data_IF_651685299590
#
_entry.id   IF_651685299590
#
_cell.length_a   1.000
_cell.length_b   1.000
_cell.length_c   1.000
_cell.angle_alpha   90.00
_cell.angle_beta   90.00
_cell.angle_gamma   90.00
#
_symmetry.space_group_name_H-M   'P 1'
#
loop_
_entity.id
_entity.type
_entity.pdbx_description
1 polymer ?
#
# COMPACT_ATOMS: atom_id res chain seq x y z
N UNK A 1 -2.71 -67.61 -35.83
CA UNK A 1 -1.56 -66.97 -36.73
C UNK A 1 -1.94 -66.82 -38.22
N UNK A 2 -1.61 -65.62 -38.39
CA UNK A 2 -2.02 -64.72 -39.87
C UNK A 2 -2.43 -63.53 -40.15
N UNK A 3 -1.39 -62.93 -40.01
CA UNK A 3 -1.49 -60.97 -40.56
C UNK A 3 -2.16 -60.90 -41.52
N UNK A 4 -2.96 -60.24 -42.07
CA UNK A 4 -2.94 -59.56 -43.60
C UNK A 4 -3.44 -58.00 -43.20
N UNK A 5 -2.90 -57.14 -43.80
CA UNK A 5 -2.59 -55.56 -44.11
C UNK A 5 -3.50 -54.72 -44.52
N UNK A 6 -3.52 -53.75 -43.86
CA UNK A 6 -4.55 -52.85 -44.55
C UNK A 6 -3.81 -51.77 -45.44
N UNK A 7 -5.00 -52.06 -46.59
CA UNK A 7 -4.80 -50.79 -47.97
C UNK A 7 -4.82 -49.39 -47.05
N UNK A 8 -3.92 -48.34 -47.98
CA UNK A 8 -4.01 -47.34 -47.69
C UNK A 8 -4.76 -46.18 -48.73
N UNK A 9 -5.38 -45.44 -48.14
CA UNK A 9 -6.40 -44.17 -48.57
C UNK A 9 -5.64 -42.99 -48.47
N UNK A 10 -5.34 -42.38 -50.13
CA UNK A 10 -4.87 -41.43 -50.63
C UNK A 10 -5.82 -40.99 -51.61
N UNK A 11 -6.71 -40.06 -51.54
CA UNK A 11 -6.73 -38.14 -51.09
C UNK A 11 -7.70 -37.66 -52.19
N UNK A 12 -8.27 -36.87 -51.45
CA UNK A 12 -8.81 -35.38 -51.46
C UNK A 12 -10.48 -34.74 -50.87
N UNK A 13 -10.06 -33.57 -50.21
CA UNK A 13 -11.13 -33.14 -49.66
C UNK A 13 -10.55 -31.85 -49.68
N UNK A 14 -11.43 -30.25 -49.81
CA UNK A 14 -10.55 -29.48 -50.48
C UNK A 14 -10.45 -28.91 -49.89
N UNK A 15 -9.82 -27.69 -50.27
CA UNK A 15 -8.76 -26.07 -50.11
C UNK A 15 -9.55 -25.20 -48.84
N UNK A 16 -9.49 -25.06 -47.88
CA UNK A 16 -10.65 -24.27 -46.82
C UNK A 16 -9.86 -24.22 -45.25
N UNK A 17 -8.36 -24.69 -44.80
CA UNK A 17 -8.04 -24.68 -43.57
C UNK A 17 -6.84 -24.85 -43.90
N UNK A 18 -6.17 -23.31 -43.90
CA UNK A 18 -4.70 -22.77 -43.51
C UNK A 18 -4.84 -22.72 -42.18
N UNK A 19 -4.22 -24.05 -41.81
CA UNK A 19 -4.34 -24.14 -40.03
C UNK A 19 -3.25 -22.79 -39.56
N UNK A 20 -3.36 -21.94 -39.30
CA UNK A 20 -2.33 -20.03 -38.69
C UNK A 20 -1.67 -21.00 -37.55
N UNK A 21 0.04 -20.94 -38.18
CA UNK A 21 1.06 -21.71 -36.86
C UNK A 21 0.52 -21.30 -35.77
N UNK A 22 0.27 -22.14 -35.08
CA UNK A 22 0.58 -22.08 -33.30
C UNK A 22 1.68 -21.79 -32.69
N UNK A 23 1.92 -19.99 -32.64
CA UNK A 23 3.14 -20.04 -32.17
C UNK A 23 3.54 -19.83 -30.47
N UNK A 24 3.23 -21.34 -30.26
CA UNK A 24 3.76 -21.99 -28.94
C UNK A 24 5.52 -21.15 -29.07
N UNK A 25 6.66 -20.49 -28.50
CA UNK A 25 7.40 -20.26 -28.69
C UNK A 25 7.22 -19.82 -27.09
N UNK A 26 7.18 -20.79 -25.59
CA UNK A 26 7.71 -20.34 -24.85
C UNK A 26 9.43 -19.69 -24.83
N UNK A 27 9.50 -18.58 -24.65
CA UNK A 27 11.00 -18.40 -24.98
C UNK A 27 11.39 -18.09 -23.51
N UNK A 28 12.34 -19.27 -23.73
CA UNK A 28 13.42 -19.21 -22.30
C UNK A 28 13.72 -18.73 -21.62
N UNK A 29 13.24 -18.70 -20.63
CA UNK A 29 13.74 -17.50 -19.02
C UNK A 29 15.24 -17.75 -19.17
N UNK A 30 15.99 -16.89 -20.27
CA UNK A 30 16.86 -16.86 -19.94
C UNK A 30 17.15 -15.74 -18.67
N UNK A 31 17.94 -16.07 -18.06
CA UNK A 31 18.90 -15.37 -17.27
C UNK A 31 19.84 -14.80 -17.25
N UNK A 32 19.59 -13.54 -17.96
CA UNK A 32 20.85 -12.70 -17.85
C UNK A 32 22.30 -12.85 -17.20
N UNK A 33 22.73 -13.27 -16.47
CA UNK A 33 23.89 -13.39 -15.55
C UNK A 33 24.77 -12.01 -15.84
N UNK A 34 25.11 -11.30 -15.00
CA UNK A 34 25.88 -9.86 -15.56
C UNK A 34 27.42 -10.60 -16.09
N UNK A 35 28.01 -10.01 -16.32
CA UNK A 35 29.66 -9.38 -16.80
C UNK A 35 29.31 -8.44 -15.28
N UNK A 36 30.73 -9.40 -14.06
CA UNK A 36 31.68 -8.42 -13.64
C UNK A 36 32.10 -7.30 -13.81
N UNK A 37 31.72 -6.41 -13.00
CA UNK A 37 32.39 -4.91 -13.70
C UNK A 37 31.38 -4.14 -14.88
N UNK A 38 30.50 -3.11 -13.93
CA UNK A 38 30.21 -2.13 -14.04
C UNK A 38 29.10 -1.83 -13.37
N UNK A 39 29.54 -0.75 -12.51
CA UNK A 39 28.31 0.17 -11.48
C UNK A 39 27.54 1.18 -12.22
N UNK A 40 26.83 0.53 -13.19
CA UNK A 40 25.51 1.30 -13.97
C UNK A 40 24.39 0.82 -12.86
N UNK A 41 23.66 2.02 -12.66
CA UNK A 41 22.35 1.44 -11.69
C UNK A 41 21.39 1.29 -12.77
N UNK A 42 21.20 -0.10 -12.96
CA UNK A 42 20.02 -0.39 -13.80
C UNK A 42 18.93 -0.27 -13.15
N UNK A 43 18.10 1.14 -13.69
CA UNK A 43 16.37 1.38 -13.50
C UNK A 43 15.41 0.28 -14.22
N UNK A 44 15.11 -0.69 -13.50
CA UNK A 44 13.90 -1.76 -14.24
C UNK A 44 12.53 -1.06 -13.70
N UNK A 45 12.36 0.15 -15.16
CA UNK A 45 10.94 0.23 -14.92
C UNK A 45 10.55 0.23 -16.18
N UNK A 46 9.30 -0.67 -15.94
CA UNK A 46 8.19 -1.15 -16.88
C UNK A 46 7.15 0.36 -16.52
N UNK A 47 7.00 1.37 -17.29
CA UNK A 47 6.22 2.21 -17.34
C UNK A 47 5.40 1.69 -17.76
N UNK A 48 3.59 1.74 -16.91
CA UNK A 48 2.70 1.25 -17.05
C UNK A 48 2.03 2.85 -17.39
N UNK A 49 1.67 2.74 -18.86
CA UNK A 49 1.49 3.80 -19.72
C UNK A 49 -0.66 4.25 -19.15
N UNK A 50 -0.90 5.56 -18.98
CA UNK A 50 -1.96 5.68 -17.91
C UNK A 50 -2.95 5.38 -18.88
N UNK A 51 -2.97 5.00 -20.47
CA UNK A 51 -4.13 4.26 -21.43
C UNK A 51 -4.32 2.84 -20.58
N UNK A 52 -2.92 2.63 -20.12
CA UNK A 52 -3.63 0.79 -19.73
C UNK A 52 -3.78 0.34 -17.91
N UNK A 53 -3.89 1.88 -17.12
CA UNK A 53 -4.61 1.81 -16.12
C UNK A 53 -5.69 1.49 -15.80
N UNK A 54 -5.95 0.23 -14.56
CA UNK A 54 -7.11 0.32 -14.72
C UNK A 54 -7.63 1.22 -13.37
N UNK A 55 -8.84 1.92 -13.97
CA UNK A 55 -9.80 2.79 -13.18
C UNK A 55 -10.73 2.57 -12.47
N UNK A 56 -11.16 2.92 -11.53
CA UNK A 56 -11.95 2.99 -10.87
C UNK A 56 -13.70 3.61 -11.66
N UNK A 57 -15.10 2.98 -11.12
CA UNK A 57 -16.36 3.08 -12.12
C UNK A 57 -16.73 4.57 -11.77
N UNK A 58 -16.70 5.88 -12.72
CA UNK A 58 -17.26 7.06 -12.08
C UNK A 58 -18.78 6.70 -12.26
N UNK A 59 -18.94 6.83 -11.01
CA UNK A 59 -20.80 7.22 -10.66
C UNK A 59 -21.35 7.82 -9.61
N UNK A 60 -22.46 8.00 -9.05
CA UNK A 60 -22.99 8.49 -7.80
C UNK A 60 -22.67 7.76 -6.79
N UNK A 61 -21.98 8.44 -5.69
CA UNK A 61 -21.52 7.75 -4.80
C UNK A 61 -22.53 7.22 -3.50
N UNK A 62 -23.17 5.95 -3.12
CA UNK A 62 -24.52 5.65 -3.04
C UNK A 62 -23.98 6.71 -1.40
N UNK A 63 -25.25 7.09 -1.07
CA UNK A 63 -25.79 7.96 0.49
C UNK A 63 -25.19 6.83 1.58
N UNK A 64 -25.21 5.80 1.59
CA UNK A 64 -25.27 4.68 2.13
C UNK A 64 -23.97 4.51 2.74
N UNK A 65 -23.37 4.51 1.79
CA UNK A 65 -22.12 4.15 2.02
C UNK A 65 -20.88 5.59 2.66
N UNK A 66 -21.91 6.56 2.83
CA UNK A 66 -21.13 8.09 3.25
C UNK A 66 -20.77 7.94 4.43
N UNK A 67 -19.18 8.16 4.65
CA UNK A 67 -18.57 7.69 6.11
C UNK A 67 -19.14 8.78 7.07
N UNK A 68 -19.73 9.05 7.80
CA UNK A 68 -19.96 10.24 8.67
C UNK A 68 -18.96 10.18 9.48
N UNK A 69 -18.56 11.52 10.01
CA UNK A 69 -17.78 12.51 10.91
C UNK A 69 -18.54 12.66 11.80
N UNK A 70 -18.18 12.42 13.51
CA UNK A 70 -18.94 13.16 14.58
C UNK A 70 -17.42 13.67 15.10
N UNK A 71 -17.90 14.64 15.96
CA UNK A 71 -17.13 15.16 17.04
C UNK A 71 -17.81 14.94 18.19
N UNK A 72 -17.84 13.84 19.03
CA UNK A 72 -18.79 13.53 20.29
C UNK A 72 -18.08 14.61 21.10
N UNK A 73 -16.92 15.18 21.45
CA UNK A 73 -16.39 15.41 22.44
C UNK A 73 -15.32 16.83 21.79
N UNK A 74 -15.19 18.15 23.15
CA UNK A 74 -14.31 18.50 22.09
C UNK A 74 -13.00 18.85 22.29
N UNK A 75 -12.46 18.56 21.44
CA UNK A 75 -11.09 17.82 20.97
C UNK A 75 -10.16 19.20 21.94
N UNK A 76 -10.11 19.83 22.24
CA UNK A 76 -9.19 20.92 22.96
C UNK A 76 -9.36 20.47 24.72
N UNK A 77 -10.46 20.36 25.17
CA UNK A 77 -10.90 20.07 26.57
C UNK A 77 -9.75 18.88 27.17
N UNK A 78 -9.09 17.68 26.22
CA UNK A 78 -7.99 17.12 26.83
C UNK A 78 -7.10 17.69 26.56
N UNK A 79 -6.51 18.67 26.30
CA UNK A 79 -5.36 19.21 25.79
C UNK A 79 -4.06 19.37 26.89
N UNK A 80 -3.53 18.99 27.39
CA UNK A 80 -2.30 18.82 28.52
C UNK A 80 -1.85 20.03 28.17
N UNK A 81 -2.11 20.58 29.65
CA UNK A 81 -1.83 22.15 29.74
C UNK A 81 0.07 22.37 30.45
N UNK A 82 0.64 23.35 28.91
CA UNK A 82 2.25 23.67 29.28
C UNK A 82 2.52 24.25 30.42
N UNK A 83 3.61 23.98 31.00
CA UNK A 83 4.07 24.58 31.80
C UNK A 83 5.16 26.05 31.33
N UNK A 84 5.28 27.01 31.73
CA UNK A 84 6.17 27.66 31.46
C UNK A 84 7.41 27.32 31.52
N UNK A 85 7.86 27.01 33.26
CA UNK A 85 9.00 26.72 33.40
C UNK A 85 9.00 24.88 32.82
N UNK A 86 9.44 24.43 31.91
CA UNK A 86 9.52 23.22 31.61
C UNK A 86 10.46 22.31 32.35
N UNK A 87 10.11 21.12 32.96
CA UNK A 87 11.14 20.27 33.84
C UNK A 87 12.28 20.00 32.54
N UNK A 88 13.16 19.20 33.26
CA UNK A 88 14.23 18.64 32.46
C UNK A 88 13.63 17.25 31.52
N UNK A 89 14.34 17.04 30.29
CA UNK A 89 13.84 15.91 30.35
C UNK A 89 13.98 14.62 30.82
N UNK A 90 12.93 13.87 30.96
CA UNK A 90 13.36 12.47 31.59
C UNK A 90 12.62 11.44 30.51
N UNK A 91 13.60 10.09 30.03
CA UNK A 91 12.80 9.63 29.20
C UNK A 91 11.26 8.55 29.94
N UNK A 92 10.73 8.27 28.67
CA UNK A 92 9.75 7.06 29.39
C UNK A 92 9.79 6.22 28.95
N UNK A 93 8.65 4.81 28.58
CA UNK A 93 8.76 4.03 28.14
C UNK A 93 8.65 3.69 26.62
N UNK A 94 8.20 5.24 26.26
CA UNK A 94 8.02 5.41 24.32
C UNK A 94 8.91 6.40 24.31
N UNK A 95 9.21 7.51 24.71
CA UNK A 95 9.91 8.31 24.27
C UNK A 95 11.49 7.76 24.96
N UNK A 96 12.22 7.56 24.69
CA UNK A 96 13.64 7.23 25.30
C UNK A 96 14.96 7.99 24.51
N UNK A 97 15.58 8.35 25.26
CA UNK A 97 16.49 9.51 24.77
C UNK A 97 17.08 9.23 23.15
N UNK A 98 17.40 7.91 22.73
CA UNK A 98 17.20 7.87 21.38
C UNK A 98 16.53 8.10 20.58
N UNK A 99 15.25 7.98 20.78
CA UNK A 99 14.57 8.40 19.57
C UNK A 99 14.08 9.82 19.82
N UNK A 100 14.33 10.56 21.09
CA UNK A 100 14.09 12.03 21.02
C UNK A 100 15.33 12.66 20.03
N UNK A 101 16.55 12.09 20.21
CA UNK A 101 17.83 12.19 19.70
C UNK A 101 17.23 12.39 17.74
N UNK A 102 16.91 11.48 17.65
CA UNK A 102 16.41 10.77 15.99
C UNK A 102 15.34 11.94 15.38
N UNK A 103 14.77 13.03 16.55
CA UNK A 103 13.66 13.95 15.90
C UNK A 103 14.54 14.94 15.40
N UNK A 104 16.00 15.01 15.45
CA UNK A 104 16.92 16.06 15.48
C UNK A 104 16.70 17.61 15.74
N UNK A 105 15.86 17.92 17.02
CA UNK A 105 15.22 18.88 17.64
C UNK A 105 16.72 19.84 17.49
N UNK A 106 16.59 20.96 16.90
CA UNK A 106 17.45 22.31 16.94
C UNK A 106 18.85 21.73 16.48
N UNK A 107 18.54 21.09 15.15
CA UNK A 107 20.03 20.75 14.52
C UNK A 107 20.82 21.98 14.11
N UNK A 108 19.72 23.68 13.53
CA UNK A 108 20.39 24.71 13.16
C UNK A 108 21.00 25.46 14.27
N UNK A 109 20.52 25.05 15.70
CA UNK A 109 20.62 26.45 16.82
C UNK A 109 19.60 27.36 16.56
N UNK A 110 18.47 26.83 16.15
CA UNK A 110 18.00 28.15 16.03
C UNK A 110 16.73 28.34 17.37
N UNK A 111 16.99 27.31 18.24
CA UNK A 111 15.96 27.70 19.10
C UNK A 111 16.80 27.74 20.10
N UNK A 112 16.54 28.50 21.47
CA UNK A 112 17.34 28.39 22.59
C UNK A 112 16.66 27.70 23.67
N UNK A 113 17.75 26.98 24.76
CA UNK A 113 17.69 26.14 25.58
C UNK A 113 16.22 25.99 26.24
N UNK A 114 16.08 27.30 26.36
CA UNK A 114 14.55 26.97 27.32
C UNK A 114 13.27 26.82 25.74
N UNK A 115 12.93 27.06 24.88
CA UNK A 115 12.41 26.77 24.01
C UNK A 115 12.62 25.17 23.54
N UNK A 116 13.58 24.34 23.27
CA UNK A 116 13.84 23.44 23.11
C UNK A 116 13.02 22.54 24.22
N UNK A 117 13.58 22.69 25.62
CA UNK A 117 12.77 22.17 26.82
C UNK A 117 11.25 22.11 26.64
N UNK A 118 10.78 23.41 26.07
CA UNK A 118 9.55 23.25 25.68
C UNK A 118 9.02 22.62 24.61
N UNK A 119 9.66 22.13 23.37
CA UNK A 119 9.54 21.17 22.90
C UNK A 119 9.37 20.10 23.14
N UNK A 120 10.54 19.58 24.05
CA UNK A 120 10.31 18.34 24.62
C UNK A 120 9.38 18.23 25.62
N UNK A 121 9.11 19.10 26.24
CA UNK A 121 7.35 18.82 27.08
C UNK A 121 6.42 18.61 26.41
N UNK A 122 6.56 19.46 25.14
CA UNK A 122 5.37 19.54 23.72
C UNK A 122 5.26 17.66 23.55
N UNK A 123 6.31 17.77 23.56
CA UNK A 123 6.51 15.79 22.64
C UNK A 123 6.70 14.98 23.50
N UNK A 124 6.93 14.97 24.49
CA UNK A 124 6.36 14.10 26.18
C UNK A 124 4.94 14.14 26.28
N UNK A 125 4.45 14.92 25.94
CA UNK A 125 2.89 14.93 26.32
C UNK A 125 2.05 14.22 25.51
N UNK A 126 2.57 14.62 24.20
CA UNK A 126 1.72 13.96 23.30
C UNK A 126 2.89 12.58 23.04
N UNK A 127 3.49 11.72 23.52
CA UNK A 127 4.56 10.38 23.27
C UNK A 127 3.57 9.97 22.20
N UNK A 128 2.47 9.54 22.53
CA UNK A 128 1.18 8.74 22.13
C UNK A 128 0.92 9.00 20.65
N UNK A 129 1.16 10.10 20.20
CA UNK A 129 0.82 10.47 18.96
C UNK A 129 1.99 9.89 17.68
N UNK A 130 3.35 10.02 18.50
CA UNK A 130 4.53 9.63 17.77
C UNK A 130 4.89 8.00 17.11
N UNK A 131 5.07 7.53 16.19
CA UNK A 131 4.77 6.28 15.65
C UNK A 131 6.79 6.23 15.47
N UNK A 132 7.04 5.33 16.18
CA UNK A 132 8.39 4.53 16.06
C UNK A 132 8.21 3.20 15.54
N UNK A 133 7.56 2.67 15.98
CA UNK A 133 7.30 0.96 15.36
C UNK A 133 5.74 0.57 14.22
N UNK A 134 5.62 -0.38 13.56
CA UNK A 134 4.43 -0.83 13.25
C UNK A 134 3.10 -1.18 13.90
N UNK A 135 3.95 -1.50 15.81
CA UNK A 135 2.77 -1.53 16.70
C UNK A 135 2.31 0.30 16.95
N UNK A 136 3.13 0.99 16.82
CA UNK A 136 2.63 2.33 17.39
C UNK A 136 1.63 2.78 16.04
N UNK A 137 1.01 1.97 15.47
CA UNK A 137 0.22 2.41 14.49
C UNK A 137 -1.17 3.22 15.48
N UNK A 138 -1.19 4.28 14.92
CA UNK A 138 -3.03 4.59 15.56
C UNK A 138 -3.99 3.95 14.55
N UNK A 139 -5.33 3.73 14.82
CA UNK A 139 -6.60 3.29 14.12
C UNK A 139 -7.27 4.54 14.65
N UNK A 140 -8.34 4.76 13.89
CA UNK A 140 -9.30 5.94 14.11
C UNK A 140 -10.31 5.94 15.23
N UNK A 141 -10.74 6.45 16.15
CA UNK A 141 -11.92 5.75 17.06
C UNK A 141 -13.01 5.57 16.23
N UNK A 142 -13.82 4.39 16.35
CA UNK A 142 -14.82 4.38 15.64
C UNK A 142 -16.16 5.31 16.19
N UNK A 143 -16.21 5.88 17.86
CA UNK A 143 -17.00 7.33 18.08
C UNK A 143 -17.02 8.54 17.13
N UNK A 144 -15.64 8.57 15.98
CA UNK A 144 -15.56 9.68 15.46
C UNK A 144 -15.82 9.55 14.06
N UNK A 145 -16.01 8.20 13.77
CA UNK A 145 -16.33 8.03 12.35
C UNK A 145 -17.19 6.55 11.83
N UNK A 146 -18.54 6.94 11.41
CA UNK A 146 -18.63 5.17 10.96
C UNK A 146 -18.22 4.44 10.13
N UNK A 147 -17.97 3.23 10.08
CA UNK A 147 -17.51 2.11 9.30
C UNK A 147 -17.42 2.28 7.72
N UNK A 148 -16.21 2.70 6.88
CA UNK A 148 -16.08 2.83 5.77
C UNK A 148 -16.56 1.46 5.07
N UNK A 149 -17.80 1.88 4.13
CA UNK A 149 -18.78 0.89 3.45
C UNK A 149 -17.69 1.10 2.10
N UNK A 150 -17.63 -0.09 1.37
CA UNK A 150 -17.15 0.23 -0.17
C UNK A 150 -18.13 -0.11 -1.01
N UNK A 151 -17.96 1.52 -2.01
CA UNK A 151 -19.46 1.31 -2.87
C UNK A 151 -18.67 0.61 -4.27
N UNK A 152 -19.77 -0.58 -4.83
CA UNK A 152 -19.13 -1.45 -5.63
C UNK A 152 -20.14 -1.58 -6.80
N UNK A 153 -20.13 -2.15 -8.18
CA UNK A 153 -20.91 -2.10 -9.11
C UNK A 153 -21.54 -3.50 -8.97
N UNK A 154 -22.49 -4.33 -9.16
CA UNK A 154 -22.51 -5.78 -9.03
C UNK A 154 -21.81 -6.31 -10.41
N UNK A 155 -20.88 -7.23 -9.19
CA UNK A 155 -20.01 -8.24 -10.46
C UNK A 155 -20.07 -9.49 -9.70
N UNK A 156 -18.93 -10.47 -10.24
CA UNK A 156 -18.72 -11.90 -9.64
C UNK A 156 -17.40 -11.84 -8.54
N UNK A 157 -17.55 -12.37 -7.79
CA UNK A 157 -15.59 -12.32 -6.83
C UNK A 157 -15.18 -12.87 -7.95
N UNK A 158 -13.71 -12.51 -7.05
CA UNK A 158 -12.74 -13.14 -7.63
C UNK A 158 -11.51 -14.27 -6.93
N UNK A 159 -11.15 -14.93 -7.70
CA UNK A 159 -9.94 -16.12 -6.75
C UNK A 159 -8.41 -15.88 -7.85
N UNK A 160 -7.79 -15.60 -7.75
CA UNK A 160 -6.67 -15.15 -8.69
C UNK A 160 -5.09 -15.45 -7.56
N UNK A 161 -4.59 -16.95 -8.42
CA UNK A 161 -3.50 -17.71 -7.67
C UNK A 161 -2.50 -16.19 -7.97
N UNK A 162 -2.00 -16.62 -6.55
CA UNK A 162 -0.72 -15.85 -6.30
C UNK A 162 0.39 -16.19 -7.00
N UNK A 163 1.42 -14.98 -7.27
CA UNK A 163 2.35 -14.94 -8.11
C UNK A 163 3.77 -15.73 -6.76
N UNK A 164 4.11 -16.77 -7.59
CA UNK A 164 4.90 -17.91 -6.46
C UNK A 164 6.44 -16.69 -5.93
N UNK A 165 6.57 -16.77 -3.91
CA UNK A 165 7.40 -16.52 -3.28
C UNK A 165 8.92 -16.85 -4.04
N UNK A 166 9.82 -16.54 -4.44
CA UNK A 166 11.33 -16.71 -4.62
C UNK A 166 11.92 -17.08 -3.16
N UNK A 167 12.45 -18.13 -3.57
CA UNK A 167 12.99 -18.99 -1.90
C UNK A 167 13.87 -17.71 -0.82
N UNK A 168 15.05 -16.99 -2.04
CA UNK A 168 15.98 -16.50 -1.12
C UNK A 168 15.02 -14.99 -0.44
N UNK A 169 14.08 -14.85 -0.67
CA UNK A 169 13.34 -13.59 0.52
C UNK A 169 12.22 -14.03 0.95
N UNK A 170 11.87 -15.61 1.16
CA UNK A 170 11.15 -16.56 1.56
C UNK A 170 10.79 -15.69 3.36
N UNK A 171 11.55 -16.08 3.91
CA UNK A 171 11.68 -16.20 5.18
C UNK A 171 11.59 -14.49 5.87
N UNK A 172 11.81 -13.57 5.15
CA UNK A 172 12.44 -12.12 5.36
C UNK A 172 10.39 -11.64 4.95
N UNK A 173 9.90 -12.46 3.92
CA UNK A 173 8.39 -11.98 3.91
C UNK A 173 7.59 -12.49 4.86
N UNK A 174 7.96 -14.06 5.66
CA UNK A 174 7.20 -14.36 6.61
C UNK A 174 7.23 -13.49 7.57
N UNK A 175 8.51 -13.01 8.00
CA UNK A 175 8.78 -12.37 9.04
C UNK A 175 7.84 -11.14 9.12
N UNK A 176 7.64 -10.29 8.01
CA UNK A 176 6.76 -9.04 7.62
C UNK A 176 5.39 -9.40 7.58
N UNK A 177 4.76 -10.55 7.66
CA UNK A 177 3.62 -11.36 7.14
C UNK A 177 2.92 -11.44 8.73
N UNK A 178 3.89 -11.82 9.69
CA UNK A 178 4.01 -11.90 11.17
C UNK A 178 3.88 -10.59 11.54
N UNK A 179 4.92 -9.70 11.61
CA UNK A 179 5.04 -8.73 12.10
C UNK A 179 3.18 -7.75 11.51
N UNK A 180 2.73 -8.11 10.22
CA UNK A 180 1.40 -7.15 9.97
C UNK A 180 0.35 -8.14 10.89
N UNK A 181 0.31 -9.10 11.27
CA UNK A 181 -0.30 -10.25 12.13
C UNK A 181 -0.67 -9.22 13.69
N UNK A 182 0.92 -9.46 13.82
CA UNK A 182 0.87 -8.69 15.25
C UNK A 182 0.34 -7.42 15.34
N UNK A 183 0.58 -6.24 14.37
CA UNK A 183 -0.02 -4.91 14.13
C UNK A 183 -1.39 -5.01 14.25
N UNK A 184 -2.29 -5.94 13.67
CA UNK A 184 -3.50 -5.74 13.59
C UNK A 184 -3.70 -5.41 12.13
N UNK A 185 -2.96 -5.40 11.14
CA UNK A 185 -3.30 -4.64 9.95
C UNK A 185 -3.74 -5.83 8.57
N UNK A 186 -3.11 -7.24 9.39
CA UNK A 186 -3.96 -8.36 8.85
C UNK A 186 -4.39 -9.46 9.64
N UNK A 187 -5.41 -10.26 9.21
CA UNK A 187 -6.63 -10.70 10.17
C UNK A 187 -6.97 -11.99 9.42
N UNK A 188 -6.75 -12.86 9.73
CA UNK A 188 -7.44 -14.49 8.54
C UNK A 188 -8.78 -14.41 8.41
N UNK A 189 -9.15 -14.36 7.39
CA UNK A 189 -10.54 -14.61 6.93
C UNK A 189 -10.93 -15.06 5.71
N UNK A 190 -12.42 -15.50 6.29
CA UNK A 190 -13.17 -16.57 4.65
C UNK A 190 -13.54 -15.85 3.94
N UNK A 191 -13.17 -15.42 2.78
CA UNK A 191 -13.38 -14.41 1.68
C UNK A 191 -13.39 -14.84 0.30
N UNK A 192 -14.41 -15.30 -0.46
CA UNK A 192 -15.02 -15.05 -2.14
C UNK A 192 -13.76 -13.68 -2.90
N UNK A 193 -12.88 -13.41 -2.25
CA UNK A 193 -11.97 -12.35 -2.91
C UNK A 193 -10.74 -12.85 -2.56
N UNK A 194 -9.66 -12.90 -3.36
CA UNK A 194 -8.48 -13.55 -3.18
C UNK A 194 -7.97 -13.17 -4.61
N UNK A 195 -6.86 -11.61 -4.16
CA UNK A 195 -6.35 -11.07 -5.20
C UNK A 195 -4.93 -11.74 -4.98
N UNK A 196 -4.22 -11.25 -5.99
CA UNK A 196 -2.62 -11.01 -6.37
C UNK A 196 -2.13 -10.22 -5.17
N UNK A 197 -0.79 -10.86 -4.61
CA UNK A 197 0.27 -9.90 -4.21
C UNK A 197 1.76 -10.50 -4.42
N UNK A 198 2.53 -9.77 -4.32
CA UNK A 198 4.33 -9.81 -4.72
C UNK A 198 4.83 -8.88 -3.96
N UNK A 199 6.38 -8.89 -3.85
CA UNK A 199 7.14 -8.24 -2.90
C UNK A 199 7.94 -7.59 -4.38
N UNK A 200 8.41 -6.00 -3.71
CA UNK A 200 9.31 -5.29 -4.02
C UNK A 200 10.48 -4.94 -3.34
N UNK A 201 11.73 -4.96 -4.11
CA UNK A 201 12.78 -4.74 -2.85
C UNK A 201 13.33 -3.16 -2.97
N UNK A 202 13.07 -2.50 -1.73
CA UNK A 202 13.18 -0.43 -2.07
C UNK A 202 14.52 -0.60 -2.48
N UNK A 203 15.22 0.67 -2.77
CA UNK A 203 16.61 0.91 -2.75
C UNK A 203 17.32 0.80 -1.35
N UNK A 204 16.66 0.95 -0.37
CA UNK A 204 17.12 0.35 0.89
C UNK A 204 16.94 -0.52 1.62
N UNK A 205 17.05 -1.79 0.73
CA UNK A 205 17.55 -2.92 0.50
C UNK A 205 15.71 -3.83 1.38
N UNK A 206 14.91 -2.64 2.16
CA UNK A 206 14.11 -3.47 2.48
C UNK A 206 12.33 -4.10 1.42
N UNK A 207 12.46 -4.63 1.56
CA UNK A 207 11.15 -5.69 0.83
C UNK A 207 9.67 -4.86 1.39
N UNK A 208 8.94 -4.63 0.44
CA UNK A 208 7.53 -4.20 0.40
C UNK A 208 6.74 -5.19 -0.40
N UNK A 209 5.51 -5.35 0.46
CA UNK A 209 4.55 -5.92 -0.11
C UNK A 209 3.56 -5.15 -1.08
N UNK A 210 3.10 -5.50 -1.79
CA UNK A 210 2.30 -4.99 -2.82
C UNK A 210 0.86 -5.91 -3.03
N UNK A 211 -0.20 -5.27 -2.84
CA UNK A 211 -1.19 -6.33 -3.25
C UNK A 211 -1.75 -5.62 -4.74
N UNK A 212 -2.22 -6.83 -5.30
CA UNK A 212 -2.99 -6.10 -7.20
C UNK A 212 -4.00 -6.13 -6.89
N UNK A 213 -4.13 -5.03 -6.53
CA UNK A 213 -6.17 -4.25 -6.58
C UNK A 213 -6.61 -3.96 -7.51
N UNK A 214 -5.68 -4.27 -8.86
CA UNK A 214 -6.60 -3.57 -10.05
C UNK A 214 -8.12 -4.45 -10.30
N UNK A 215 -8.46 -5.54 -9.93
CA UNK A 215 -9.65 -6.40 -10.26
C UNK A 215 -10.70 -5.31 -9.13
N UNK A 216 -10.52 -5.11 -8.12
CA UNK A 216 -11.14 -3.86 -7.21
C UNK A 216 -11.52 -2.65 -7.21
N UNK A 217 -10.44 -2.31 -8.12
CA UNK A 217 -10.31 -0.97 -8.94
C UNK A 217 -11.04 -0.55 -10.31
N UNK A 218 -11.67 -2.35 -10.57
CA UNK A 218 -12.73 -2.11 -11.59
C UNK A 218 -13.98 -1.87 -11.49
N UNK A 219 -14.28 -2.50 -10.17
CA UNK A 219 -15.84 -2.20 -9.71
C UNK A 219 -15.95 -1.30 -8.48
N UNK A 220 -14.94 -0.74 -8.06
CA UNK A 220 -15.16 0.80 -6.90
C UNK A 220 -15.47 1.58 -7.66
N UNK A 221 -16.49 2.20 -6.82
CA UNK A 221 -17.13 3.28 -7.30
C UNK A 221 -16.67 4.51 -6.77
N UNK A 222 -16.36 5.80 -7.34
CA UNK A 222 -15.72 7.09 -6.78
C UNK A 222 -16.80 8.19 -7.47
N UNK A 223 -16.83 8.98 -6.64
CA UNK A 223 -17.39 10.43 -7.25
C UNK A 223 -16.70 10.80 -7.94
N UNK A 224 -17.35 11.49 -9.04
CA UNK A 224 -16.89 11.89 -10.22
C UNK A 224 -16.38 13.60 -10.27
N UNK A 225 -16.41 14.10 -9.14
CA UNK A 225 -15.53 15.28 -8.60
C UNK A 225 -14.09 15.02 -8.10
N UNK A 226 -13.69 13.80 -7.97
CA UNK A 226 -12.70 13.57 -7.11
C UNK A 226 -11.32 12.71 -8.05
N UNK A 227 -11.34 13.04 -9.30
CA UNK A 227 -10.41 12.76 -10.54
C UNK A 227 -9.02 13.89 -9.80
N UNK A 228 -8.76 13.04 -8.62
CA UNK A 228 -7.46 14.23 -8.80
C UNK A 228 -6.46 12.89 -9.05
N UNK A 229 -5.73 13.70 -9.78
CA UNK A 229 -4.33 12.60 -10.63
C UNK A 229 -3.43 12.45 -9.43
N UNK A 230 -3.40 11.47 -8.67
CA UNK A 230 -2.98 10.78 -7.24
C UNK A 230 -1.62 10.28 -7.52
N UNK A 231 -1.19 10.22 -8.85
CA UNK A 231 0.45 9.77 -7.95
C UNK A 231 1.89 10.35 -8.56
N UNK A 232 1.95 11.42 -8.18
CA UNK A 232 3.02 12.67 -8.03
C UNK A 232 2.58 13.22 -6.77
N UNK A 233 4.02 12.78 -6.11
CA UNK A 233 3.84 13.61 -4.69
C UNK A 233 4.56 15.23 -4.84
N UNK A 234 3.58 15.94 -4.54
CA UNK A 234 4.16 16.69 -4.25
C UNK A 234 2.62 17.85 -2.84
N UNK A 235 3.43 18.23 -1.95
CA UNK A 235 1.93 18.83 -0.74
C UNK A 235 1.35 19.65 -1.51
N UNK A 236 0.62 19.90 -1.15
CA UNK A 236 -0.66 21.26 -1.77
C UNK A 236 -0.87 21.67 -0.31
N UNK A 237 -0.55 22.65 -0.47
CA UNK A 237 -0.54 24.03 1.08
C UNK A 237 -1.82 24.41 0.99
N UNK A 238 -2.55 23.47 2.39
CA UNK A 238 -3.79 24.40 2.86
C UNK A 238 -3.81 25.50 3.21
N UNK A 239 -4.66 26.23 2.23
CA UNK A 239 -5.19 27.64 1.93
C UNK A 239 -6.19 27.80 3.21
N UNK A 240 -6.00 28.78 4.05
CA UNK A 240 -5.94 28.94 5.74
C UNK A 240 -8.14 29.46 5.25
N UNK A 241 -9.03 29.40 4.33
CA UNK A 241 -10.01 29.68 3.97
C UNK A 241 -11.08 28.99 4.42
N UNK A 242 -10.98 28.01 4.94
CA UNK A 242 -12.51 26.79 4.68
C UNK A 242 -12.49 26.56 6.45
N UNK A 243 -12.43 27.49 7.12
CA UNK A 243 -12.72 27.17 9.06
C UNK A 243 -12.97 28.21 9.49
N UNK A 244 -14.87 28.67 8.80
CA UNK A 244 -15.57 29.19 9.78
C UNK A 244 -16.80 29.21 8.97
N UNK A 245 -17.96 28.73 9.49
CA UNK A 245 -19.23 28.70 9.26
C UNK A 245 -19.66 30.40 9.73
N UNK A 246 -20.09 31.11 8.90
CA UNK A 246 -21.52 31.94 8.71
C UNK A 246 -22.53 32.00 9.94
#
# INVERSE_FOLDING_TARGET
MKRLKNPRIDQQAPEEYREKPQRNSYQEDRILVPPEEDKLVQVFTAYKSVAKKVKPVSGTFPEAARVRRTIPEDPLATVPKLSPHPPKFAPSQHLTQERLDSLEINKNGFLSEEEQRLFEQVVKNNEKTLAFEETDRGTLKDSYFSPYIMPVVPHEPWELKNIPIPPGIRDKVIAILKEKLSAGVYEPSQSSYRSRWFCVLKKNGKLRLVHDLQPLNKISIVLTHQRRDGADGAGRKFRKRDILPR
#
